data_IF_524567964900
#
_entry.id   IF_524567964900
#
_cell.length_a   1.000
_cell.length_b   1.000
_cell.length_c   1.000
_cell.angle_alpha   90.00
_cell.angle_beta   90.00
_cell.angle_gamma   90.00
#
_symmetry.space_group_name_H-M   'P 1'
#
loop_
_entity.id
_entity.type
_entity.pdbx_description
1 polymer ?
#
# COMPACT_ATOMS: atom_id res chain seq x y z
N UNK A 1 -20.10 5.81 -14.50
CA UNK A 1 -18.97 4.78 -13.95
C UNK A 1 -17.73 5.43 -14.04
N UNK A 2 -16.89 5.81 -14.71
CA UNK A 2 -15.73 5.86 -14.47
C UNK A 2 -14.99 7.29 -14.05
N UNK A 3 -15.73 8.14 -13.45
CA UNK A 3 -15.32 9.14 -13.12
C UNK A 3 -16.03 8.85 -11.32
N UNK A 4 -16.57 8.15 -10.73
CA UNK A 4 -16.56 7.67 -9.70
C UNK A 4 -15.58 6.63 -8.70
N UNK A 5 -15.37 5.93 -9.80
CA UNK A 5 -14.32 4.13 -9.21
C UNK A 5 -13.29 5.06 -9.50
N UNK A 6 -12.53 4.49 -8.20
CA UNK A 6 -11.13 4.48 -7.98
C UNK A 6 -10.51 3.36 -8.69
N UNK A 7 -10.84 2.04 -8.98
CA UNK A 7 -10.53 1.08 -9.34
C UNK A 7 -10.37 1.18 -10.78
N UNK A 8 -11.40 2.21 -11.37
CA UNK A 8 -11.33 2.43 -13.07
C UNK A 8 -10.03 3.42 -13.21
N UNK A 9 -9.78 4.21 -12.68
CA UNK A 9 -8.14 5.14 -12.11
C UNK A 9 -7.17 4.14 -12.32
N UNK A 10 -6.83 3.41 -11.44
CA UNK A 10 -6.21 2.43 -11.26
C UNK A 10 -5.41 1.31 -12.90
N UNK A 11 -7.13 1.52 -13.76
CA UNK A 11 -7.06 0.37 -14.30
C UNK A 11 -6.48 1.02 -15.32
N UNK A 12 -5.83 2.47 -15.61
CA UNK A 12 -5.66 3.61 -16.49
C UNK A 12 -3.89 3.57 -16.05
N UNK A 13 -3.84 4.16 -14.93
CA UNK A 13 -2.70 4.50 -14.50
C UNK A 13 -1.93 3.41 -14.41
N UNK A 14 -1.85 2.21 -14.11
CA UNK A 14 -0.95 1.04 -14.47
C UNK A 14 -0.37 0.46 -15.75
N UNK A 15 -1.60 0.74 -16.64
CA UNK A 15 -0.66 0.52 -17.93
C UNK A 15 -0.28 1.57 -18.73
N UNK A 16 0.13 2.94 -17.90
CA UNK A 16 0.63 4.57 -18.44
C UNK A 16 1.59 4.18 -18.02
N UNK A 17 1.94 3.65 -16.36
CA UNK A 17 2.98 3.09 -15.36
C UNK A 17 4.12 2.26 -16.14
N UNK A 18 3.56 1.03 -16.98
CA UNK A 18 4.42 0.13 -17.49
C UNK A 18 4.79 0.58 -18.97
N UNK A 19 3.99 1.37 -19.29
CA UNK A 19 4.35 1.74 -21.16
C UNK A 19 5.73 2.98 -20.89
N UNK A 20 5.46 3.82 -19.91
CA UNK A 20 6.48 4.80 -19.39
C UNK A 20 7.98 3.91 -18.87
N UNK A 21 7.48 3.30 -17.63
CA UNK A 21 8.97 2.46 -17.86
C UNK A 21 9.18 1.72 -18.68
N UNK A 22 8.96 1.31 -20.17
CA UNK A 22 9.67 0.38 -21.11
C UNK A 22 10.01 1.64 -21.94
N UNK A 23 9.00 2.83 -22.04
CA UNK A 23 10.27 3.72 -22.79
C UNK A 23 11.10 4.15 -22.23
N UNK A 24 11.40 4.72 -20.81
CA UNK A 24 12.70 4.61 -19.67
C UNK A 24 13.73 3.70 -20.10
N UNK A 25 13.34 2.34 -20.25
CA UNK A 25 14.03 1.10 -20.42
C UNK A 25 14.84 1.44 -21.68
N UNK A 26 13.60 1.90 -23.18
CA UNK A 26 14.33 1.60 -24.58
C UNK A 26 15.48 3.36 -24.68
N UNK A 27 15.06 4.74 -23.87
CA UNK A 27 15.89 5.15 -23.81
C UNK A 27 17.46 5.30 -23.02
N UNK A 28 17.05 4.07 -22.04
CA UNK A 28 18.52 4.00 -21.27
C UNK A 28 19.28 2.78 -22.22
N UNK A 29 18.73 2.17 -23.02
CA UNK A 29 19.83 1.70 -24.27
C UNK A 29 20.30 2.17 -24.89
N UNK A 30 19.94 3.70 -24.77
CA UNK A 30 20.79 4.65 -26.04
C UNK A 30 21.48 5.72 -25.34
N UNK A 31 21.62 5.34 -24.12
CA UNK A 31 22.33 6.08 -23.11
C UNK A 31 21.77 7.78 -23.17
N UNK A 32 20.47 7.65 -23.00
CA UNK A 32 19.86 9.38 -23.04
C UNK A 32 18.43 9.10 -22.67
N UNK A 33 18.47 8.84 -21.68
CA UNK A 33 17.26 9.01 -20.83
C UNK A 33 17.19 10.59 -20.42
N UNK A 34 16.21 10.78 -20.65
CA UNK A 34 15.98 12.04 -20.95
C UNK A 34 15.56 12.87 -18.78
N UNK A 35 16.28 13.67 -17.93
CA UNK A 35 15.92 13.89 -16.60
C UNK A 35 14.27 14.03 -16.44
N UNK A 36 13.24 14.47 -17.32
CA UNK A 36 12.22 14.49 -17.01
C UNK A 36 11.39 13.30 -16.91
N UNK A 37 12.09 12.48 -17.79
CA UNK A 37 11.07 11.19 -17.60
C UNK A 37 11.71 10.07 -16.28
N UNK A 38 12.33 10.29 -15.51
CA UNK A 38 12.47 9.60 -14.08
C UNK A 38 11.20 10.44 -13.19
N UNK A 39 11.45 12.03 -13.75
CA UNK A 39 10.06 12.62 -12.42
C UNK A 39 8.69 12.16 -12.91
N UNK A 40 8.48 11.72 -14.08
CA UNK A 40 7.30 11.56 -14.87
C UNK A 40 6.76 10.05 -14.06
N UNK A 41 7.77 9.07 -13.93
CA UNK A 41 8.01 8.07 -13.62
C UNK A 41 7.79 7.93 -12.05
N UNK A 42 8.17 8.75 -11.56
CA UNK A 42 7.95 9.23 -9.80
C UNK A 42 6.72 9.41 -9.35
N UNK A 43 5.81 10.72 -10.20
CA UNK A 43 4.83 10.97 -10.41
C UNK A 43 3.75 9.62 -10.18
N UNK A 44 4.17 8.82 -11.29
CA UNK A 44 2.99 7.77 -11.83
C UNK A 44 3.35 7.02 -11.29
N UNK A 45 4.28 6.79 -10.50
CA UNK A 45 4.38 5.51 -8.93
C UNK A 45 3.24 6.11 -8.06
N UNK A 46 3.52 7.07 -7.53
CA UNK A 46 3.13 7.99 -6.58
C UNK A 46 1.88 7.84 -6.67
N UNK A 47 0.86 8.64 -7.83
CA UNK A 47 -0.47 8.18 -8.21
C UNK A 47 -1.10 6.64 -8.21
N UNK A 48 -0.25 5.97 -8.68
CA UNK A 48 -0.61 4.25 -8.52
C UNK A 48 -0.71 4.01 -7.30
N UNK A 49 0.19 4.51 -5.96
CA UNK A 49 -0.35 3.81 -4.65
C UNK A 49 -1.39 4.99 -4.43
N UNK A 50 -1.77 6.44 -4.45
CA UNK A 50 -2.52 7.10 -3.94
C UNK A 50 -3.88 5.92 -4.82
N UNK A 51 -3.78 5.43 -5.85
CA UNK A 51 -5.11 4.72 -6.51
C UNK A 51 -5.45 3.78 -5.98
N UNK A 52 -4.75 2.60 -5.41
CA UNK A 52 -5.13 1.61 -4.60
C UNK A 52 -5.27 1.95 -3.32
N UNK A 53 -4.66 2.72 -2.65
CA UNK A 53 -4.83 3.02 -1.22
C UNK A 53 -5.91 3.80 -0.88
N UNK A 54 -6.86 4.35 -2.42
CA UNK A 54 -8.39 4.69 -2.00
C UNK A 54 -9.24 3.92 -2.44
N UNK A 55 -8.73 2.88 -3.34
CA UNK A 55 -9.64 1.31 -3.49
C UNK A 55 -10.17 1.00 -2.16
N UNK A 56 -9.22 0.98 -0.88
CA UNK A 56 -9.23 0.23 0.33
C UNK A 56 -10.20 1.50 0.99
N UNK A 57 -9.86 2.82 0.95
CA UNK A 57 -10.04 3.80 1.81
C UNK A 57 -11.31 4.18 2.04
N UNK A 58 -12.16 4.15 0.59
CA UNK A 58 -13.10 4.03 0.06
C UNK A 58 -14.36 3.02 0.54
N UNK A 59 -14.02 2.06 1.42
CA UNK A 59 -14.52 0.58 1.52
C UNK A 59 -15.07 1.57 3.07
N UNK A 60 -16.25 2.20 3.01
CA UNK A 60 -16.21 3.13 4.50
C UNK A 60 -17.28 2.39 5.80
N UNK A 61 -17.76 1.20 5.21
CA UNK A 61 -18.23 -0.12 6.17
C UNK A 61 -17.04 -0.90 6.85
N UNK A 62 -15.62 -0.54 6.92
CA UNK A 62 -14.37 -1.40 7.47
C UNK A 62 -13.35 0.10 7.68
N UNK A 63 -14.21 0.26 9.07
CA UNK A 63 -13.70 1.91 9.89
C UNK A 63 -12.48 1.40 10.08
N UNK A 64 -11.90 0.40 9.90
CA UNK A 64 -10.20 0.34 9.70
C UNK A 64 -9.25 0.85 8.70
N UNK A 65 -10.02 0.58 7.31
CA UNK A 65 -9.48 1.13 6.14
C UNK A 65 -10.06 2.46 5.82
N UNK A 66 -11.14 2.83 6.46
CA UNK A 66 -11.94 4.36 6.33
C UNK A 66 -11.28 4.87 6.80
N UNK A 67 -10.04 5.33 6.50
CA UNK A 67 -9.15 6.48 7.06
C UNK A 67 -8.18 6.76 6.54
N UNK A 68 -7.43 8.07 6.78
CA UNK A 68 -6.30 8.60 5.99
C UNK A 68 -5.16 8.57 6.25
N UNK A 69 -4.51 7.38 7.66
CA UNK A 69 -3.62 6.67 7.60
C UNK A 69 -3.67 5.21 7.05
N UNK A 70 -4.51 4.92 5.94
CA UNK A 70 -4.74 3.55 5.06
C UNK A 70 -3.40 4.32 4.06
N UNK A 71 -4.15 5.25 3.43
CA UNK A 71 -3.02 5.89 2.06
C UNK A 71 -1.59 6.48 2.90
N UNK A 72 -1.59 6.99 4.11
CA UNK A 72 -0.21 7.01 4.41
C UNK A 72 0.73 5.88 4.69
N UNK A 73 0.17 4.95 5.24
CA UNK A 73 0.36 2.92 5.08
C UNK A 73 0.90 2.64 4.02
N UNK A 74 0.39 2.54 3.21
CA UNK A 74 0.64 2.13 1.73
C UNK A 74 1.43 3.04 1.06
N UNK A 75 1.50 3.92 1.31
CA UNK A 75 2.74 4.97 0.40
C UNK A 75 4.31 4.74 1.04
N UNK A 76 4.19 4.64 2.72
CA UNK A 76 5.25 4.25 3.41
C UNK A 76 5.43 3.13 3.44
N UNK A 77 4.73 1.83 3.55
CA UNK A 77 5.11 0.81 2.78
C UNK A 77 5.50 0.04 1.48
N UNK A 78 5.17 1.05 0.02
CA UNK A 78 5.49 0.98 -1.22
C UNK A 78 6.93 1.78 -1.12
N UNK A 79 7.37 2.97 0.07
CA UNK A 79 8.88 3.15 -0.41
C UNK A 79 9.75 2.60 0.46
N UNK A 80 9.23 1.67 1.61
CA UNK A 80 10.35 0.91 2.45
C UNK A 80 10.07 -0.76 1.54
N UNK A 81 9.27 -1.31 0.92
CA UNK A 81 9.30 -2.71 0.49
C UNK A 81 10.24 -2.27 -0.91
N UNK A 82 9.94 -0.92 -1.91
CA UNK A 82 10.86 -0.35 -2.90
C UNK A 82 12.26 -0.38 -2.69
N UNK A 83 12.70 0.49 -2.02
CA UNK A 83 14.03 0.53 -1.58
C UNK A 83 14.60 -1.15 -0.89
N UNK A 84 14.09 -2.04 -0.11
CA UNK A 84 14.68 -2.95 0.22
C UNK A 84 14.85 -3.86 -0.88
N UNK A 85 13.64 -4.07 -2.06
CA UNK A 85 13.52 -4.57 -3.34
C UNK A 85 15.31 -4.18 -3.99
N UNK A 86 15.18 -2.89 -4.12
CA UNK A 86 16.29 -1.96 -4.92
C UNK A 86 17.84 -2.62 -4.46
N UNK A 87 18.04 -2.49 -2.81
CA UNK A 87 19.12 -3.02 -2.14
C UNK A 87 19.34 -4.79 -2.39
N UNK A 88 18.25 -5.31 -2.49
CA UNK A 88 18.54 -6.93 -2.82
C UNK A 88 19.47 -6.88 -4.22
N UNK A 89 18.68 -6.22 -5.18
CA UNK A 89 19.08 -6.46 -6.53
C UNK A 89 20.24 -5.99 -6.30
N UNK A 90 21.05 -4.33 -6.41
CA UNK A 90 21.96 -4.13 -6.09
C UNK A 90 22.76 -4.78 -5.34
N UNK A 91 22.67 -5.71 -4.26
CA UNK A 91 23.43 -6.69 -3.48
C UNK A 91 24.06 -7.74 -4.59
N UNK A 92 22.66 -8.51 -4.74
CA UNK A 92 22.93 -9.43 -5.76
C UNK A 92 23.42 -8.98 -7.47
N UNK A 93 23.60 -8.20 -7.83
CA UNK A 93 24.01 -7.08 -8.88
C UNK A 93 26.12 -7.41 -8.53
N UNK A 94 26.19 -6.74 -7.92
CA UNK A 94 27.53 -6.60 -6.65
C UNK A 94 28.08 -7.87 -6.38
N UNK A 95 27.29 -9.05 -5.93
CA UNK A 95 27.85 -10.43 -6.29
C UNK A 95 28.35 -10.67 -7.50
N UNK A 96 27.38 -10.86 -8.61
CA UNK A 96 27.81 -11.06 -9.89
C UNK A 96 28.98 -10.33 -10.44
N UNK A 97 28.87 -9.98 -10.27
CA UNK A 97 29.98 -8.33 -10.94
C UNK A 97 30.77 -7.62 -10.00
N UNK A 98 31.61 -8.76 -9.15
CA UNK A 98 32.84 -8.44 -8.21
C UNK A 98 33.70 -6.79 -9.05
N UNK A 99 33.77 -6.42 -9.90
CA UNK A 99 34.51 -5.90 -10.83
C UNK A 99 33.85 -4.40 -10.57
N UNK A 100 32.18 -4.06 -10.54
CA UNK A 100 31.69 -3.17 -10.54
C UNK A 100 30.92 -2.89 -9.26
N UNK A 101 31.28 -3.16 -8.20
CA UNK A 101 30.29 -3.03 -6.43
C UNK A 101 30.17 -1.84 -6.74
N UNK A 102 28.77 -1.50 -6.73
CA UNK A 102 27.87 -0.19 -6.67
C UNK A 102 27.61 0.83 -5.38
N UNK A 103 27.92 -0.73 -4.31
CA UNK A 103 27.93 -0.38 -3.01
C UNK A 103 29.57 -0.17 -2.50
N UNK A 104 30.00 0.73 -2.56
CA UNK A 104 31.52 0.95 -1.75
C UNK A 104 31.42 1.06 -0.26
N UNK A 105 32.55 0.58 0.35
CA UNK A 105 32.36 1.08 1.61
C UNK A 105 32.39 2.46 2.02
N UNK A 106 32.53 2.95 1.45
CA UNK A 106 32.30 4.73 2.18
C UNK A 106 30.94 4.96 2.10
N UNK A 107 30.12 4.30 0.80
CA UNK A 107 28.59 4.54 1.62
C UNK A 107 27.49 3.61 1.91
N UNK A 108 28.45 2.57 2.43
CA UNK A 108 27.42 1.41 3.58
C UNK A 108 27.12 2.12 4.69
N UNK A 109 27.51 2.86 5.38
CA UNK A 109 26.96 3.88 6.55
C UNK A 109 25.40 4.19 6.52
N UNK A 110 25.37 5.10 5.05
CA UNK A 110 24.67 6.09 4.78
C UNK A 110 23.84 5.47 4.29
N UNK A 111 23.75 4.21 3.65
CA UNK A 111 22.50 2.70 3.21
C UNK A 111 22.16 2.41 4.19
N UNK A 112 22.55 2.13 5.39
CA UNK A 112 22.41 1.21 6.33
C UNK A 112 21.76 2.22 7.32
N UNK A 113 22.27 3.75 7.17
CA UNK A 113 21.30 4.67 8.08
C UNK A 113 19.96 4.86 7.72
N UNK A 114 19.85 4.90 6.16
CA UNK A 114 18.61 5.61 5.72
C UNK A 114 17.37 4.23 5.59
N UNK A 115 18.36 2.98 5.09
CA UNK A 115 17.59 1.85 5.64
C UNK A 115 16.96 1.59 6.84
N UNK A 116 17.60 1.97 8.17
CA UNK A 116 17.15 1.85 9.45
C UNK A 116 16.15 3.25 9.70
N UNK A 117 16.04 3.78 9.18
CA UNK A 117 15.42 5.10 9.46
C UNK A 117 13.70 4.69 8.59
N UNK A 118 13.74 4.16 7.35
CA UNK A 118 12.80 3.55 6.79
C UNK A 118 11.99 2.56 7.60
N UNK A 119 12.69 1.79 8.33
CA UNK A 119 12.14 0.34 8.69
C UNK A 119 11.37 1.12 9.92
N UNK A 120 12.09 1.86 10.78
CA UNK A 120 11.34 2.72 12.17
C UNK A 120 10.02 2.98 11.83
N UNK A 121 10.17 4.55 10.46
CA UNK A 121 9.10 4.59 10.01
C UNK A 121 8.30 3.93 9.92
N UNK A 122 8.22 2.64 9.17
CA UNK A 122 6.86 1.65 8.88
C UNK A 122 6.77 1.29 10.15
N UNK A 123 7.64 0.99 10.73
CA UNK A 123 6.94 -0.15 12.00
C UNK A 123 6.63 1.32 13.17
N UNK A 124 7.13 2.58 13.57
CA UNK A 124 6.25 3.19 14.43
C UNK A 124 4.55 3.47 13.54
N UNK A 125 4.50 3.97 12.14
CA UNK A 125 3.38 3.61 11.50
C UNK A 125 2.49 2.66 11.82
N UNK A 126 2.96 1.19 11.64
CA UNK A 126 2.45 0.09 11.86
C UNK A 126 2.21 0.59 13.10
N UNK A 127 2.16 0.28 14.24
CA UNK A 127 2.43 0.37 15.76
C UNK A 127 1.29 1.19 16.27
N UNK A 128 1.36 2.49 15.48
CA UNK A 128 0.55 3.84 15.58
C UNK A 128 -1.12 3.16 14.80
N UNK A 129 -1.09 2.75 13.83
CA UNK A 129 -2.33 2.16 13.32
C UNK A 129 -3.10 1.09 14.02
N UNK A 130 -2.32 -0.28 14.45
CA UNK A 130 -2.56 -1.40 15.04
C UNK A 130 -2.95 -0.57 16.39
N UNK A 131 -2.58 0.29 17.26
CA UNK A 131 -3.10 1.13 18.67
C UNK A 131 -4.41 1.67 17.66
N UNK A 132 -4.53 2.21 17.13
CA UNK A 132 -5.93 2.81 16.68
C UNK A 132 -7.09 1.86 16.50
N UNK A 133 -6.70 1.19 15.93
CA UNK A 133 -7.97 0.02 15.42
C UNK A 133 -8.10 -0.76 16.48
N UNK A 134 -7.50 -1.10 17.47
CA UNK A 134 -8.10 -1.40 18.76
C UNK A 134 -8.95 -0.62 19.36
N UNK A 135 -8.91 0.54 19.09
CA UNK A 135 -9.51 1.46 19.87
C UNK A 135 -11.19 1.77 19.28
N UNK A 136 -10.78 1.56 17.89
CA UNK A 136 -12.61 1.22 17.09
C UNK A 136 -13.24 1.02 18.19
N UNK A 137 -14.81 1.59 17.94
CA UNK A 137 -16.02 1.04 18.81
C UNK A 137 -17.08 0.45 17.44
N UNK A 138 -17.41 -0.91 16.82
CA UNK A 138 -18.37 -0.89 16.35
C UNK A 138 -19.22 0.42 16.08
N UNK A 139 -19.82 0.84 14.65
CA UNK A 139 -20.72 2.24 14.63
C UNK A 139 -21.99 1.30 14.45
N UNK A 140 -22.29 -0.10 14.00
CA UNK A 140 -23.74 -0.55 13.94
C UNK A 140 -23.57 -2.19 14.42
N UNK A 141 -24.92 -2.63 15.12
CA UNK A 141 -25.09 -3.43 15.66
C UNK A 141 -26.12 -4.43 14.37
N UNK A 142 -26.19 -5.93 14.83
CA UNK A 142 -27.72 -6.61 13.58
C UNK A 142 -28.41 -5.69 13.83
N UNK A 143 -29.17 -5.09 14.47
CA UNK A 143 -30.59 -4.83 14.40
C UNK A 143 -30.63 -3.35 13.66
N UNK A 144 -29.51 -2.82 14.10
CA UNK A 144 -29.54 -0.99 12.85
C UNK A 144 -28.92 -1.31 11.38
N UNK A 145 -28.11 -2.90 11.27
CA UNK A 145 -27.74 -2.97 10.06
C UNK A 145 -28.77 -3.55 8.96
N UNK A 146 -29.75 -4.57 10.02
CA UNK A 146 -30.76 -4.84 8.95
C UNK A 146 -32.05 -4.37 8.74
N UNK A 147 -32.26 -2.98 9.88
CA UNK A 147 -33.54 -2.11 10.23
C UNK A 147 -34.48 -3.00 10.65
N UNK A 148 -34.40 -4.00 11.53
CA UNK A 148 -35.27 -4.98 12.02
C UNK A 148 -35.27 -4.36 13.88
N UNK A 149 -36.41 -3.61 13.68
CA UNK A 149 -36.48 -2.70 15.27
C UNK A 149 -37.06 -3.64 16.34
N UNK A 150 -37.40 -5.24 16.38
CA UNK A 150 -38.19 -6.22 17.33
C UNK A 150 -37.29 -7.10 17.19
N UNK A 151 -37.71 -7.28 18.51
CA UNK A 151 -37.30 -8.93 18.79
C UNK A 151 -35.43 -9.16 18.75
N UNK A 152 -34.98 -10.18 18.57
CA UNK A 152 -33.96 -10.73 18.89
C UNK A 152 -33.21 -10.73 17.57
N UNK A 153 -32.39 -10.66 16.90
CA UNK A 153 -32.18 -11.00 15.85
C UNK A 153 -30.56 -11.83 15.81
N UNK A 154 -31.05 -13.07 15.27
CA UNK A 154 -29.52 -13.73 15.32
C UNK A 154 -29.05 -14.33 13.58
N UNK A 155 -28.03 -14.12 13.33
CA UNK A 155 -27.80 -14.52 12.02
C UNK A 155 -27.63 -16.08 12.34
N UNK A 156 -28.66 -16.80 11.10
CA UNK A 156 -28.77 -18.21 11.39
C UNK A 156 -27.49 -18.69 10.20
N UNK A 157 -27.12 -18.49 9.29
CA UNK A 157 -26.15 -18.78 8.46
C UNK A 157 -24.89 -18.23 8.64
N UNK A 158 -23.91 -18.96 9.29
CA UNK A 158 -22.50 -18.12 9.25
C UNK A 158 -22.00 -18.34 7.96
N UNK A 159 -21.98 -19.16 6.84
CA UNK A 159 -20.72 -19.81 5.49
C UNK A 159 -19.84 -20.54 6.47
N UNK A 160 -19.34 -21.58 6.23
CA UNK A 160 -18.14 -22.28 6.32
C UNK A 160 -17.08 -21.95 7.38
N UNK A 161 -16.91 -20.57 7.45
CA UNK A 161 -16.28 -20.12 8.47
C UNK A 161 -16.41 -19.79 10.12
N UNK A 162 -17.53 -20.50 10.41
CA UNK A 162 -18.08 -20.14 11.89
C UNK A 162 -17.63 -18.58 12.34
N UNK A 163 -18.68 -17.98 12.28
CA UNK A 163 -19.44 -16.25 12.71
C UNK A 163 -18.21 -15.82 11.71
N UNK A 164 -18.84 -15.08 10.56
CA UNK A 164 -18.21 -14.16 9.86
C UNK A 164 -17.12 -13.11 10.46
N UNK A 165 -16.05 -12.74 9.93
CA UNK A 165 -15.30 -11.57 10.60
C UNK A 165 -16.03 -10.35 10.49
N UNK A 166 -16.96 -10.33 9.38
CA UNK A 166 -17.81 -9.35 9.78
C UNK A 166 -18.79 -8.85 10.74
N UNK A 167 -19.10 -10.04 11.26
CA UNK A 167 -20.20 -10.49 12.37
C UNK A 167 -19.80 -10.03 14.28
N UNK A 168 -17.93 -10.83 13.78
CA UNK A 168 -17.58 -10.93 15.67
C UNK A 168 -17.01 -9.08 15.49
N UNK A 169 -16.31 -8.71 14.69
CA UNK A 169 -15.67 -7.11 14.79
C UNK A 169 -16.66 -6.29 14.07
N UNK A 170 -18.04 -6.65 13.51
CA UNK A 170 -18.76 -4.76 12.89
C UNK A 170 -19.89 -4.88 13.50
N UNK A 171 -20.12 -5.88 14.37
CA UNK A 171 -21.85 -6.33 15.08
C UNK A 171 -21.23 -7.10 16.21
N UNK A 172 -21.95 -6.01 17.30
CA UNK A 172 -21.90 -6.62 18.80
C UNK A 172 -22.87 -7.82 18.91
N UNK A 173 -22.69 -8.97 19.36
CA UNK A 173 -23.86 -9.86 19.60
C UNK A 173 -24.16 -9.59 21.03
#
# INVERSE_FOLDING_TARGET
MWRTSWLSREVLVLPAFIALTALAYYFSWQDRVPNWLWLVLCIASLALWVCTAMIYQCIRFIQEWAHPTTMVNFIALGISSGWFFLMALLSLWSMLHRDQAVVTSSNIAGVAGFTGFLILLSLTLKLWIWKRNRSLKPKSNLQSATGIKTGFVRQISMGMMGGSFNTREFFHQ
#
